data_IF_715904147196
#
_entry.id   IF_715904147196
#
_cell.length_a   1.000
_cell.length_b   1.000
_cell.length_c   1.000
_cell.angle_alpha   90.00
_cell.angle_beta   90.00
_cell.angle_gamma   90.00
#
_symmetry.space_group_name_H-M   'P 1'
#
loop_
_entity.id
_entity.type
_entity.pdbx_description
1 polymer ?
#
# COMPACT_ATOMS: atom_id res chain seq x y z
N UNK A 1 3.86 15.21 9.90
CA UNK A 1 4.47 14.45 8.93
C UNK A 1 5.21 13.22 10.30
N UNK A 2 5.86 12.43 9.50
CA UNK A 2 5.91 10.88 10.03
C UNK A 2 7.33 11.24 10.53
N UNK A 3 7.96 11.17 11.30
CA UNK A 3 8.96 10.99 11.86
C UNK A 3 10.15 9.93 11.73
N UNK A 4 9.68 9.45 10.46
CA UNK A 4 10.64 7.86 10.44
C UNK A 4 11.86 7.81 9.47
N UNK A 5 12.67 7.65 10.03
CA UNK A 5 14.02 8.07 9.05
C UNK A 5 14.41 6.39 8.31
N UNK A 6 13.24 5.13 8.45
CA UNK A 6 13.83 4.21 7.95
C UNK A 6 12.71 3.78 6.94
N UNK A 7 13.00 4.02 5.97
CA UNK A 7 11.97 3.52 4.38
C UNK A 7 12.70 2.29 3.64
N UNK A 8 12.03 1.35 4.06
CA UNK A 8 11.88 -0.09 3.16
C UNK A 8 10.79 -0.19 1.74
N UNK A 9 11.74 -0.48 0.76
CA UNK A 9 11.16 -0.05 -0.57
C UNK A 9 11.26 -1.75 -1.41
N UNK A 10 10.69 -2.55 -1.65
CA UNK A 10 10.85 -3.48 -2.40
C UNK A 10 11.45 -3.00 -4.10
N UNK A 11 10.76 -2.29 -4.76
CA UNK A 11 11.62 -1.64 -6.24
C UNK A 11 12.75 -0.86 -5.95
N UNK A 12 12.79 0.03 -4.80
CA UNK A 12 14.59 0.62 -4.12
C UNK A 12 15.47 -0.70 -4.38
N UNK A 13 15.07 -1.89 -3.25
CA UNK A 13 15.98 -2.90 -3.46
C UNK A 13 16.06 -3.45 -5.21
N UNK A 14 15.47 -3.86 -5.24
CA UNK A 14 15.22 -4.20 -6.85
C UNK A 14 15.72 -3.55 -7.93
N UNK A 15 16.13 -2.13 -8.01
CA UNK A 15 17.04 -1.37 -8.72
C UNK A 15 18.09 -0.86 -8.26
N UNK A 16 18.30 -1.08 -7.01
CA UNK A 16 19.81 -1.42 -6.50
C UNK A 16 20.39 -2.83 -6.57
N UNK A 17 19.91 -4.28 -6.85
CA UNK A 17 20.26 -5.22 -7.58
C UNK A 17 20.72 -5.36 -8.67
N UNK A 18 19.64 -4.77 -9.19
CA UNK A 18 19.91 -5.25 -10.95
C UNK A 18 19.49 -3.83 -11.30
N UNK A 19 20.07 -2.76 -11.79
CA UNK A 19 19.33 -1.48 -12.35
C UNK A 19 18.54 -1.59 -13.59
N UNK A 20 19.03 -2.51 -14.90
CA UNK A 20 19.05 -2.76 -15.83
C UNK A 20 17.49 -3.59 -16.03
N UNK A 21 17.34 -4.31 -15.16
CA UNK A 21 16.47 -5.43 -14.97
C UNK A 21 15.94 -5.76 -14.00
N UNK A 22 15.11 -5.23 -13.67
CA UNK A 22 14.94 -4.65 -11.63
C UNK A 22 13.58 -6.11 -11.83
N UNK A 23 12.85 -6.84 -12.62
CA UNK A 23 11.85 -7.64 -12.28
C UNK A 23 12.57 -8.71 -12.75
N UNK A 24 13.69 -8.99 -12.67
CA UNK A 24 14.38 -10.16 -12.96
C UNK A 24 15.06 -10.72 -11.45
N UNK A 25 14.86 -9.96 -10.24
CA UNK A 25 15.40 -9.83 -9.13
C UNK A 25 14.01 -9.17 -7.84
N UNK A 26 12.45 -9.27 -8.11
CA UNK A 26 11.64 -8.93 -7.39
C UNK A 26 11.17 -9.77 -6.72
N UNK A 27 11.55 -10.95 -7.10
CA UNK A 27 11.13 -11.87 -5.61
C UNK A 27 12.71 -11.93 -4.22
N UNK A 28 13.89 -11.61 -5.11
CA UNK A 28 14.60 -11.50 -3.67
C UNK A 28 14.47 -10.36 -3.24
N UNK A 29 14.30 -9.41 -4.05
CA UNK A 29 14.09 -7.96 -3.56
C UNK A 29 12.89 -8.03 -2.56
N UNK A 30 11.67 -8.44 -2.44
CA UNK A 30 10.62 -9.00 -1.54
C UNK A 30 11.25 -9.27 -0.28
N UNK A 31 12.21 -10.70 -0.74
CA UNK A 31 12.78 -11.35 0.97
C UNK A 31 13.52 -10.45 1.58
N UNK A 32 13.94 -9.92 0.67
CA UNK A 32 15.29 -8.46 1.36
C UNK A 32 14.34 -7.53 2.15
N UNK A 33 13.33 -7.25 1.33
CA UNK A 33 12.41 -6.61 2.10
C UNK A 33 11.79 -6.59 3.59
N UNK A 34 11.42 -7.59 3.90
CA UNK A 34 10.82 -8.78 4.77
C UNK A 34 11.67 -9.06 5.76
N UNK A 35 13.24 -9.35 5.23
CA UNK A 35 14.23 -9.45 5.99
C UNK A 35 14.77 -7.87 6.87
N UNK A 36 14.52 -7.01 5.72
CA UNK A 36 15.09 -6.06 6.92
C UNK A 36 13.56 -5.19 8.07
N UNK A 37 12.36 -5.26 7.41
CA UNK A 37 11.36 -4.90 8.36
C UNK A 37 11.80 -6.16 9.97
N UNK A 38 12.09 -6.88 9.50
CA UNK A 38 11.96 -7.67 11.16
C UNK A 38 13.49 -7.52 11.30
N UNK A 39 14.42 -7.04 11.15
CA UNK A 39 15.27 -6.75 11.75
C UNK A 39 15.18 -5.48 12.47
N UNK A 40 14.13 -4.54 11.86
CA UNK A 40 14.00 -2.96 12.69
C UNK A 40 12.70 -3.31 13.57
N UNK A 41 12.18 -3.92 13.25
CA UNK A 41 11.14 -4.62 14.33
C UNK A 41 11.89 -5.17 15.60
N UNK A 42 13.15 -6.03 15.65
CA UNK A 42 13.64 -6.78 16.60
C UNK A 42 14.96 -5.61 17.07
N UNK A 43 14.85 -4.62 16.41
CA UNK A 43 15.46 -3.45 17.23
C UNK A 43 14.64 -2.20 18.34
N UNK A 44 13.71 -2.73 17.77
CA UNK A 44 12.44 -1.55 17.98
C UNK A 44 12.74 -0.15 17.72
N UNK A 45 13.16 0.07 16.05
CA UNK A 45 13.11 1.41 15.05
C UNK A 45 12.22 1.27 14.38
N UNK A 46 11.81 2.77 14.74
CA UNK A 46 10.52 3.20 13.97
C UNK A 46 10.68 3.19 12.49
N UNK A 47 9.85 2.49 11.21
CA UNK A 47 10.17 2.16 10.23
C UNK A 47 8.60 2.78 9.73
N UNK A 48 9.00 2.69 7.93
CA UNK A 48 7.72 2.32 6.60
C UNK A 48 8.15 1.82 5.87
N UNK A 49 7.08 1.00 5.24
CA UNK A 49 7.26 0.65 3.83
C UNK A 49 5.90 0.75 3.02
N UNK A 50 6.47 0.75 1.35
CA UNK A 50 5.12 0.49 0.38
C UNK A 50 4.75 -0.39 0.20
N UNK A 51 3.32 -0.56 -0.22
CA UNK A 51 2.93 -1.84 -0.55
C UNK A 51 1.90 -1.93 -1.23
N UNK A 52 1.41 -2.23 -2.84
CA UNK A 52 -0.04 -1.96 -3.28
C UNK A 52 -1.26 -2.61 -2.40
N UNK A 53 -1.25 -3.11 -1.49
CA UNK A 53 -2.17 -3.76 -0.72
C UNK A 53 -2.30 -5.37 -1.50
N UNK A 54 -2.50 -5.42 -2.87
CA UNK A 54 -2.75 -6.31 -3.15
C UNK A 54 -2.39 -7.94 -2.91
N UNK A 55 -1.45 -7.85 -1.74
CA UNK A 55 -1.12 -9.16 -1.04
C UNK A 55 -1.86 -9.04 0.46
N UNK A 56 -2.29 -10.30 1.04
CA UNK A 56 -2.94 -10.63 2.08
C UNK A 56 -1.04 -11.07 3.43
N UNK A 57 -0.76 -11.43 3.23
CA UNK A 57 0.65 -11.34 4.08
C UNK A 57 0.92 -10.34 5.44
N UNK A 58 0.84 -9.44 4.63
CA UNK A 58 1.14 -8.11 5.71
C UNK A 58 -0.04 -8.39 6.96
N UNK A 59 -0.93 -8.65 6.41
CA UNK A 59 -1.85 -9.12 7.96
C UNK A 59 -1.11 -9.97 9.04
N UNK A 60 -0.39 -10.59 8.66
CA UNK A 60 0.35 -11.16 10.10
C UNK A 60 1.23 -9.89 10.57
N UNK A 61 2.46 -9.62 9.20
CA UNK A 61 3.21 -8.83 9.71
C UNK A 61 2.64 -7.41 11.03
N UNK A 62 1.42 -6.64 10.15
CA UNK A 62 0.97 -5.94 11.04
C UNK A 62 0.52 -6.38 12.65
N UNK A 63 -0.01 -7.91 12.40
CA UNK A 63 -0.37 -8.25 14.18
C UNK A 63 0.60 -8.34 14.79
N UNK A 64 1.99 -8.94 14.51
CA UNK A 64 3.56 -9.72 14.83
C UNK A 64 3.85 -8.11 15.26
N UNK A 65 3.65 -7.21 14.36
CA UNK A 65 4.22 -5.53 15.03
C UNK A 65 3.84 -4.99 16.18
N UNK A 66 2.17 -5.14 16.26
CA UNK A 66 1.35 -4.46 17.28
C UNK A 66 1.56 -5.46 18.02
N UNK A 67 1.99 -6.87 18.40
CA UNK A 67 2.29 -7.60 19.29
C UNK A 67 3.49 -7.68 20.37
N UNK A 68 4.75 -6.94 19.72
CA UNK A 68 5.62 -6.13 20.06
C UNK A 68 5.64 -4.42 20.67
N UNK A 69 4.54 -4.24 20.52
CA UNK A 69 4.55 -2.88 20.81
C UNK A 69 4.46 -2.07 19.69
N UNK A 70 4.77 -2.08 18.48
CA UNK A 70 4.18 -1.20 17.39
C UNK A 70 2.97 -0.60 17.64
N UNK A 71 2.98 0.71 16.97
CA UNK A 71 1.27 1.72 16.28
C UNK A 71 1.85 1.18 15.01
N UNK A 72 0.72 0.88 14.20
CA UNK A 72 0.82 0.53 13.14
C UNK A 72 -0.31 1.88 12.06
N UNK A 73 -0.07 2.42 11.26
CA UNK A 73 -0.71 3.39 10.81
C UNK A 73 -0.68 3.48 9.23
N UNK A 74 -2.44 3.62 8.63
CA UNK A 74 -2.38 2.80 7.02
C UNK A 74 -2.46 4.32 6.75
N UNK A 75 -1.36 4.70 5.66
CA UNK A 75 -1.97 5.54 4.52
C UNK A 75 -2.23 5.17 3.06
N UNK A 76 -3.46 5.10 2.62
CA UNK A 76 -3.94 4.64 1.54
C UNK A 76 -4.26 5.52 0.64
N UNK A 77 -3.43 5.59 -0.63
CA UNK A 77 -3.25 6.36 -1.89
C UNK A 77 -4.40 5.96 -2.83
N UNK A 78 -5.44 6.54 -2.77
CA UNK A 78 -6.52 6.29 -3.91
C UNK A 78 -6.51 6.75 -5.30
N UNK A 79 -6.68 6.13 -5.90
CA UNK A 79 -6.82 6.19 -7.52
C UNK A 79 -8.19 6.06 -7.92
N UNK A 80 -8.41 6.83 -8.96
CA UNK A 80 -9.82 6.33 -9.43
C UNK A 80 -10.36 5.70 -10.06
N UNK A 81 -9.50 4.74 -11.07
CA UNK A 81 -9.61 3.55 -11.76
C UNK A 81 -8.37 2.96 -12.02
N UNK A 82 -8.66 1.65 -12.60
CA UNK A 82 -7.41 0.96 -13.17
C UNK A 82 -6.64 1.60 -14.33
N UNK A 83 -7.56 2.68 -15.30
CA UNK A 83 -7.27 3.44 -16.16
C UNK A 83 -6.17 3.99 -16.01
N UNK A 84 -6.60 4.73 -15.00
CA UNK A 84 -5.75 6.47 -14.43
C UNK A 84 -3.90 5.30 -13.69
N UNK A 85 -4.07 4.34 -13.33
CA UNK A 85 -3.24 3.34 -12.27
C UNK A 85 -2.13 3.12 -13.84
N UNK A 86 -2.75 2.37 -14.98
CA UNK A 86 -2.16 2.04 -16.20
C UNK A 86 -1.25 3.69 -16.75
N UNK A 87 -1.64 4.46 -16.72
CA UNK A 87 -1.89 5.41 -17.35
C UNK A 87 -0.41 6.52 -16.74
N UNK A 88 -0.91 6.16 -15.12
CA UNK A 88 0.68 6.40 -13.95
C UNK A 88 1.36 5.70 -14.49
N UNK A 89 1.65 4.33 -14.70
CA UNK A 89 2.71 3.18 -15.08
C UNK A 89 3.22 3.50 -16.32
N UNK A 90 2.37 3.94 -17.92
CA UNK A 90 3.08 4.38 -18.83
C UNK A 90 4.01 5.14 -18.90
N UNK A 91 3.57 6.66 -18.14
CA UNK A 91 4.24 7.39 -17.81
C UNK A 91 5.30 7.60 -16.91
N UNK A 92 5.48 6.71 -15.98
CA UNK A 92 6.72 6.07 -15.13
C UNK A 92 7.21 5.59 -15.99
N UNK A 93 7.27 4.93 -16.98
CA UNK A 93 8.24 3.84 -18.31
C UNK A 93 8.61 4.85 -19.29
N UNK A 94 8.38 6.11 -19.46
CA UNK A 94 8.56 7.16 -20.24
C UNK A 94 9.53 7.46 -19.57
N UNK A 95 9.28 8.03 -18.21
CA UNK A 95 11.02 8.54 -17.31
C UNK A 95 11.96 7.39 -17.03
N UNK A 96 11.74 5.80 -17.76
CA UNK A 96 12.92 5.26 -17.46
C UNK A 96 12.25 3.84 -15.94
N UNK A 97 10.98 3.95 -15.91
CA UNK A 97 10.86 2.70 -14.58
C UNK A 97 10.27 1.84 -15.68
N UNK A 98 10.15 0.73 -14.80
CA UNK A 98 9.59 -0.67 -15.14
C UNK A 98 8.28 -0.64 -15.70
N UNK A 99 7.72 -1.55 -17.03
CA UNK A 99 6.60 -1.91 -17.61
C UNK A 99 5.79 -2.91 -16.19
N UNK A 100 4.29 -2.43 -16.21
CA UNK A 100 3.89 -3.46 -15.47
C UNK A 100 2.68 -3.92 -16.39
N UNK A 101 2.67 -5.12 -16.84
CA UNK A 101 1.21 -6.06 -17.61
C UNK A 101 -0.09 -5.29 -17.26
N UNK A 102 -1.07 -5.03 -18.16
CA UNK A 102 -2.44 -4.16 -17.69
C UNK A 102 -3.09 -5.06 -16.71
N UNK A 103 -3.29 -6.18 -17.12
CA UNK A 103 -3.92 -7.20 -15.97
C UNK A 103 -3.33 -7.19 -14.52
N UNK A 104 -2.18 -6.82 -14.65
CA UNK A 104 -1.60 -7.37 -13.44
C UNK A 104 -2.00 -5.94 -12.30
N UNK A 105 -1.98 -4.97 -13.39
CA UNK A 105 -2.54 -3.36 -12.46
C UNK A 105 -3.59 -3.16 -12.09
N UNK A 106 -4.11 -4.11 -13.13
CA UNK A 106 -5.73 -4.28 -12.70
C UNK A 106 -6.12 -4.90 -11.50
N UNK A 107 -6.16 -6.31 -11.86
CA UNK A 107 -5.76 -7.35 -10.41
C UNK A 107 -5.34 -6.55 -9.14
N UNK A 108 -3.94 -5.85 -9.12
CA UNK A 108 -3.62 -5.41 -7.87
C UNK A 108 -4.42 -4.08 -8.00
N UNK A 109 -5.40 -3.20 -8.54
CA UNK A 109 -6.34 -2.05 -8.00
C UNK A 109 -6.73 -2.54 -7.06
N UNK A 110 -8.05 -3.84 -7.16
CA UNK A 110 -8.87 -4.19 -7.13
C UNK A 110 -8.81 -5.32 -5.69
N UNK A 111 -7.96 -5.97 -5.58
CA UNK A 111 -7.47 -6.61 -4.32
C UNK A 111 -6.67 -5.76 -3.90
N UNK A 112 -6.35 -4.29 -4.35
CA UNK A 112 -5.75 -3.20 -2.65
C UNK A 112 -7.11 -3.05 -2.23
N UNK A 113 -8.05 -2.66 -2.99
CA UNK A 113 -9.04 -2.58 -2.30
C UNK A 113 -10.44 -3.15 -1.30
N UNK A 114 -10.48 -4.39 -1.71
CA UNK A 114 -10.77 -5.54 -1.06
C UNK A 114 -10.31 -5.37 -0.03
N UNK A 115 -8.51 -6.09 0.63
CA UNK A 115 -7.88 -6.05 1.37
C UNK A 115 -7.89 -4.52 1.74
N UNK A 116 -7.35 -3.95 1.77
CA UNK A 116 -7.80 -2.32 2.38
C UNK A 116 -9.26 -2.47 3.50
N UNK A 117 -10.52 -2.28 2.63
CA UNK A 117 -11.43 -2.45 3.72
C UNK A 117 -11.84 -3.65 4.67
N UNK A 118 -11.80 -4.73 3.75
CA UNK A 118 -11.91 -6.39 4.65
C UNK A 118 -10.44 -6.82 5.45
N UNK A 119 -9.04 -6.40 5.16
CA UNK A 119 -8.55 -6.46 6.14
C UNK A 119 -7.30 -5.99 6.91
N UNK A 120 -6.99 -4.45 6.47
CA UNK A 120 -6.40 -3.60 6.77
C UNK A 120 -6.90 -2.26 7.74
N UNK A 121 -7.91 -2.06 7.27
CA UNK A 121 -8.75 -1.11 8.08
C UNK A 121 -9.31 -1.67 9.42
N UNK A 122 -9.51 -3.11 9.35
CA UNK A 122 -10.03 -3.16 10.75
C UNK A 122 -9.02 -3.63 11.68
N UNK A 123 -7.53 -4.19 11.28
CA UNK A 123 -6.20 -4.03 12.10
C UNK A 123 -5.81 -2.85 12.42
N UNK A 124 -5.50 -2.08 11.55
CA UNK A 124 -4.60 -1.10 11.64
C UNK A 124 -4.93 -0.02 13.24
N UNK A 125 -4.02 0.14 14.17
CA UNK A 125 -4.47 1.21 14.85
C UNK A 125 -4.63 2.69 14.80
N UNK A 126 -4.24 3.10 13.50
CA UNK A 126 -4.59 4.73 12.66
C UNK A 126 -5.15 4.36 11.24
N UNK A 127 -5.45 4.85 10.37
CA UNK A 127 -5.65 4.54 8.92
C UNK A 127 -6.02 5.88 8.65
N UNK A 128 -5.87 6.08 7.21
CA UNK A 128 -6.27 7.11 6.60
C UNK A 128 -6.38 6.98 4.85
N UNK A 129 -7.50 7.14 4.03
CA UNK A 129 -7.48 7.13 2.97
C UNK A 129 -7.78 8.62 2.11
N UNK A 130 -6.50 8.84 1.06
CA UNK A 130 -6.36 10.16 0.63
C UNK A 130 -6.71 9.95 -0.86
N UNK A 131 -7.42 10.85 -1.69
CA UNK A 131 -7.64 11.36 -2.85
C UNK A 131 -6.13 11.83 -3.26
N UNK A 132 -5.45 11.47 -4.87
CA UNK A 132 -4.37 12.06 -5.25
C UNK A 132 -4.43 12.30 -6.85
N UNK A 133 -5.89 12.67 -6.82
CA UNK A 133 -5.85 13.05 -8.38
C UNK A 133 -5.99 14.42 -8.28
N UNK A 134 -5.71 15.53 -7.12
CA UNK A 134 -5.70 16.78 -7.37
C UNK A 134 -4.13 17.41 -7.32
N UNK A 135 -3.40 18.30 -7.14
CA UNK A 135 -2.42 18.76 -6.51
C UNK A 135 -2.10 18.62 -5.22
N UNK A 136 -2.48 19.11 -4.56
CA UNK A 136 -2.64 18.34 -3.27
C UNK A 136 -3.66 17.23 -2.63
N UNK A 137 -3.16 16.18 -1.94
CA UNK A 137 -3.74 15.09 -1.76
C UNK A 137 -4.93 15.65 -0.35
N UNK A 138 -5.50 15.39 -0.82
CA UNK A 138 -7.15 15.25 -0.20
C UNK A 138 -7.76 14.09 0.96
N UNK A 139 -8.21 14.05 1.99
CA UNK A 139 -8.37 13.05 2.94
C UNK A 139 -10.09 12.83 2.86
N UNK A 140 -10.21 11.51 1.92
CA UNK A 140 -11.16 10.84 2.09
C UNK A 140 -12.08 10.30 3.22
N UNK A 141 -11.50 9.67 3.62
CA UNK A 141 -11.50 8.96 5.33
C UNK A 141 -10.82 8.70 5.96
N UNK A 142 -10.89 8.76 7.39
CA UNK A 142 -10.19 8.70 8.53
C UNK A 142 -10.28 7.65 9.39
N UNK A 143 -9.41 6.75 10.39
CA UNK A 143 -10.22 6.01 11.64
C UNK A 143 -9.31 5.41 12.25
N UNK A 144 -9.73 4.30 13.33
CA UNK A 144 -8.47 3.22 13.90
C UNK A 144 -9.22 2.14 14.89
N UNK A 145 -8.78 1.40 15.18
CA UNK A 145 -9.55 0.36 15.84
C UNK A 145 -10.07 0.25 17.21
N UNK A 146 -9.62 2.32 17.55
CA UNK A 146 -10.00 2.38 19.19
C UNK A 146 -10.87 3.90 18.75
N UNK A 147 -10.62 4.41 17.71
CA UNK A 147 -11.48 5.66 17.41
C UNK A 147 -12.30 6.12 16.33
N UNK A 148 -13.04 5.42 16.29
CA UNK A 148 -14.01 5.19 15.16
C UNK A 148 -13.79 5.45 13.99
N UNK A 149 -14.50 6.06 12.93
CA UNK A 149 -14.39 6.23 11.67
C UNK A 149 -15.66 7.99 11.36
N UNK A 150 -14.46 8.67 10.44
CA UNK A 150 -14.53 9.76 10.25
C UNK A 150 -14.65 9.64 8.31
N UNK A 151 -16.21 9.96 7.98
CA UNK A 151 -15.94 10.16 6.25
C UNK A 151 -15.83 11.41 6.10
N UNK A 152 -15.08 11.89 5.52
CA UNK A 152 -14.96 13.38 4.75
C UNK A 152 -15.57 13.50 4.04
N UNK A 153 -15.19 12.78 2.23
CA UNK A 153 -15.85 12.41 1.09
C UNK A 153 -16.47 11.60 0.95
N UNK A 154 -17.96 11.79 1.58
CA UNK A 154 -18.83 10.17 1.18
C UNK A 154 -18.49 10.04 -0.35
N UNK A 155 -18.79 10.59 -0.81
CA UNK A 155 -19.14 10.17 -2.65
C UNK A 155 -17.93 9.19 -3.05
N UNK A 156 -16.64 9.80 -2.83
CA UNK A 156 -15.61 8.86 -2.99
C UNK A 156 -15.47 7.23 -2.09
N UNK A 157 -15.78 7.51 -1.16
CA UNK A 157 -16.26 6.62 0.10
C UNK A 157 -17.08 5.47 -0.22
N UNK A 158 -18.09 5.98 -0.68
CA UNK A 158 -19.04 4.99 -1.56
C UNK A 158 -18.82 4.37 -2.48
N UNK A 159 -17.83 4.62 -3.41
CA UNK A 159 -17.27 4.53 -4.55
C UNK A 159 -16.38 3.00 -4.18
N UNK A 160 -15.65 3.24 -3.50
CA UNK A 160 -14.62 2.58 -3.01
C UNK A 160 -15.49 1.40 -2.12
N UNK A 161 -16.47 1.39 -1.37
CA UNK A 161 -17.09 0.61 -1.21
C UNK A 161 -17.68 -0.31 -1.79
N UNK A 162 -18.15 0.39 -2.97
CA UNK A 162 -18.89 -0.71 -3.90
C UNK A 162 -18.09 -1.10 -5.30
N UNK A 163 -16.95 -1.07 -5.30
CA UNK A 163 -16.03 -1.78 -5.72
C UNK A 163 -15.29 -3.24 -5.69
N UNK A 164 -14.95 -2.57 -3.64
CA UNK A 164 -14.89 -3.58 -3.06
C UNK A 164 -15.73 -5.17 -2.99
N UNK A 165 -17.35 -4.99 -2.88
CA UNK A 165 -18.20 -6.25 -3.21
C UNK A 165 -17.94 -6.43 -4.68
N UNK A 166 -18.07 -6.17 -5.34
CA UNK A 166 -17.87 -6.93 -7.21
C UNK A 166 -16.56 -7.71 -7.28
N UNK A 167 -15.38 -7.39 -6.67
CA UNK A 167 -14.16 -8.80 -6.93
C UNK A 167 -13.89 -9.62 -5.60
N UNK A 168 -14.95 -9.93 -4.53
CA UNK A 168 -15.21 -10.98 -3.55
C UNK A 168 -15.30 -12.24 -3.62
N UNK A 169 -15.91 -12.02 -5.13
CA UNK A 169 -16.72 -13.29 -5.93
C UNK A 169 -15.42 -14.06 -7.13
N UNK A 170 -14.31 -13.76 -6.97
CA UNK A 170 -13.40 -14.05 -8.22
C UNK A 170 -12.28 -14.27 -7.33
#
# INVERSE_FOLDING_TARGET
MLNCKEFVNADGIAAGLSPFNPESVAIEAGRLMLSRIHELMGAGVDFAFETTLATRSYVSLVKSAQQVGYKVTLLFIWIDSPATAMQRVAERVVKGGHNIPSEVIERRYYRGLFNLINLYIPICDYWMVVNNEAVTPEPIAEGGVNIGSIIINKYIWDVINSRDKQNGNK
#
